data_IF_462210425730
#
_entry.id   IF_462210425730
#
_cell.length_a   1.000
_cell.length_b   1.000
_cell.length_c   1.000
_cell.angle_alpha   90.00
_cell.angle_beta   90.00
_cell.angle_gamma   90.00
#
_symmetry.space_group_name_H-M   'P 1'
#
loop_
_entity.id
_entity.type
_entity.pdbx_description
1 polymer ?
#
# COMPACT_ATOMS: atom_id res chain seq x y z
N UNK A 1 -13.76 -8.61 -37.17
CA UNK A 1 -12.72 -9.75 -37.19
C UNK A 1 -11.92 -10.05 -35.83
N UNK A 2 -11.96 -9.88 -34.71
CA UNK A 2 -11.09 -10.22 -33.60
C UNK A 2 -9.60 -9.03 -33.58
N UNK A 3 -10.09 -8.28 -32.85
CA UNK A 3 -8.83 -7.46 -32.33
C UNK A 3 -7.62 -8.52 -30.76
N UNK A 4 -6.69 -8.47 -31.57
CA UNK A 4 -5.89 -9.75 -30.54
C UNK A 4 -6.05 -8.83 -29.19
N UNK A 5 -6.02 -9.54 -28.43
CA UNK A 5 -5.82 -9.19 -26.75
C UNK A 5 -4.39 -9.65 -26.79
N UNK A 6 -3.52 -8.30 -26.66
CA UNK A 6 -2.20 -8.28 -25.85
C UNK A 6 -2.58 -7.66 -24.47
N UNK A 7 -2.33 -8.48 -23.50
CA UNK A 7 -2.44 -7.96 -22.02
C UNK A 7 -1.62 -7.09 -21.75
N UNK A 8 -1.90 -6.04 -21.75
CA UNK A 8 -0.99 -4.70 -21.13
C UNK A 8 -1.53 -4.73 -19.61
N UNK A 9 -0.47 -5.26 -18.90
CA UNK A 9 -0.47 -5.25 -17.58
C UNK A 9 0.11 -3.27 -17.53
N UNK A 10 -1.37 -3.09 -17.50
CA UNK A 10 -1.58 -1.27 -17.43
C UNK A 10 -1.22 -1.00 -16.11
N UNK A 11 -0.63 0.23 -15.77
CA UNK A 11 -1.00 0.80 -14.43
C UNK A 11 -0.31 0.41 -13.40
N UNK A 12 0.76 0.08 -13.18
CA UNK A 12 1.41 0.17 -12.10
C UNK A 12 1.44 1.86 -11.61
N UNK A 13 0.24 1.81 -10.64
CA UNK A 13 0.03 2.57 -9.30
C UNK A 13 -0.29 4.26 -9.39
N UNK A 14 -0.38 4.83 -10.49
CA UNK A 14 -0.26 6.04 -10.71
C UNK A 14 -2.02 6.18 -10.10
N UNK A 15 -2.57 5.16 -10.20
CA UNK A 15 -4.28 5.59 -9.62
C UNK A 15 -4.60 6.16 -8.25
N UNK A 16 -3.25 5.71 -6.81
CA UNK A 16 -3.59 6.11 -5.51
C UNK A 16 -3.39 7.46 -5.92
N UNK A 17 -2.88 8.45 -7.01
CA UNK A 17 -2.40 9.67 -6.74
C UNK A 17 -3.91 10.25 -7.81
N UNK A 18 -4.91 10.69 -6.78
CA UNK A 18 -5.80 11.61 -6.69
C UNK A 18 -5.45 12.24 -5.52
N UNK A 19 -4.92 13.51 -5.89
CA UNK A 19 -5.13 14.44 -4.48
C UNK A 19 -6.80 14.37 -3.82
N UNK A 20 -7.00 14.02 -2.76
CA UNK A 20 -8.16 13.66 -2.35
C UNK A 20 -8.78 15.29 -2.36
N UNK A 21 -8.34 16.36 -2.54
CA UNK A 21 -8.10 17.66 -1.92
C UNK A 21 -7.74 18.78 -3.59
N UNK A 22 -7.85 17.93 -5.05
CA UNK A 22 -8.38 19.39 -6.32
C UNK A 22 -9.37 19.56 -6.35
N UNK A 23 -8.83 20.92 -6.10
CA UNK A 23 -10.03 22.54 -6.40
C UNK A 23 -11.32 22.54 -6.95
N UNK A 24 -12.12 21.43 -7.54
CA UNK A 24 -13.46 22.18 -8.07
C UNK A 24 -14.56 21.01 -7.40
N UNK A 25 -14.73 20.55 -6.12
CA UNK A 25 -15.63 19.92 -5.63
C UNK A 25 -15.74 20.21 -4.19
N UNK A 26 -17.36 20.13 -3.47
CA UNK A 26 -18.10 21.22 -2.54
C UNK A 26 -17.64 19.70 -1.59
N UNK A 27 -16.56 20.08 -0.75
CA UNK A 27 -16.93 19.12 0.65
C UNK A 27 -18.09 19.75 1.77
N UNK A 28 -18.42 18.32 2.24
CA UNK A 28 -19.77 18.11 3.23
C UNK A 28 -19.47 17.58 4.52
N UNK A 29 -19.61 18.48 5.50
CA UNK A 29 -18.99 17.51 6.74
C UNK A 29 -20.72 17.71 7.21
N UNK A 30 -21.31 16.40 7.91
CA UNK A 30 -22.67 16.43 8.70
C UNK A 30 -22.51 15.88 9.79
N UNK A 31 -23.00 16.07 11.40
CA UNK A 31 -22.72 15.49 12.58
C UNK A 31 -23.76 15.80 13.13
N UNK A 32 -24.51 15.13 14.62
CA UNK A 32 -24.96 15.64 15.34
C UNK A 32 -24.96 17.10 16.10
N UNK A 33 -23.37 17.89 16.51
CA UNK A 33 -23.18 18.64 16.31
C UNK A 33 -21.75 19.10 15.59
N UNK A 34 -22.15 20.43 15.02
CA UNK A 34 -20.88 20.78 14.20
C UNK A 34 -20.84 22.63 14.66
N UNK A 35 -19.56 22.85 14.82
CA UNK A 35 -19.11 24.40 15.39
C UNK A 35 -17.66 24.69 14.05
N UNK A 36 -18.23 25.88 13.51
CA UNK A 36 -17.22 26.87 12.72
C UNK A 36 -16.94 27.86 13.39
N UNK A 37 -15.45 27.85 13.70
CA UNK A 37 -15.03 29.91 14.11
C UNK A 37 -14.34 30.00 12.94
N UNK A 38 -15.06 30.82 12.20
CA UNK A 38 -14.78 32.12 11.14
C UNK A 38 -13.28 32.90 11.42
N UNK A 39 -12.78 33.24 12.79
CA UNK A 39 -11.72 33.53 13.06
C UNK A 39 -10.33 32.53 12.50
N UNK A 40 -10.61 31.21 13.25
CA UNK A 40 -9.39 30.83 12.99
C UNK A 40 -9.80 29.41 11.90
N UNK A 41 -10.86 29.24 11.03
CA UNK A 41 -10.83 28.69 10.17
C UNK A 41 -11.64 26.93 10.72
N UNK A 42 -11.64 27.03 11.64
CA UNK A 42 -11.42 25.38 12.59
C UNK A 42 -13.36 24.74 12.66
N UNK A 43 -13.09 23.78 12.01
CA UNK A 43 -14.76 23.14 11.72
C UNK A 43 -14.45 21.77 13.15
N UNK A 44 -14.90 22.11 14.06
CA UNK A 44 -15.48 20.73 14.71
C UNK A 44 -16.91 19.66 14.36
N UNK A 45 -16.41 18.58 14.16
CA UNK A 45 -17.77 17.97 14.29
C UNK A 45 -17.81 16.44 15.11
N UNK A 46 -18.92 16.45 15.84
CA UNK A 46 -19.22 15.35 17.14
C UNK A 46 -20.72 15.03 16.44
N UNK A 47 -20.49 13.36 16.94
CA UNK A 47 -21.92 12.64 16.52
C UNK A 47 -21.90 12.42 15.77
N UNK A 48 -21.68 11.40 14.65
CA UNK A 48 -22.26 10.55 13.73
C UNK A 48 -21.71 11.03 12.73
N UNK A 49 -20.50 11.62 12.58
CA UNK A 49 -19.80 12.67 11.34
C UNK A 49 -20.13 11.32 10.22
N UNK A 50 -20.01 12.41 8.91
CA UNK A 50 -20.05 12.04 7.98
C UNK A 50 -19.41 12.85 6.78
N UNK A 51 -18.73 12.82 6.16
CA UNK A 51 -17.61 13.59 5.50
C UNK A 51 -17.99 12.81 3.73
N UNK A 52 -18.20 14.16 2.98
CA UNK A 52 -18.62 13.80 1.36
C UNK A 52 -17.41 14.59 0.87
N UNK A 53 -16.66 14.32 -0.36
CA UNK A 53 -15.99 14.66 -1.07
C UNK A 53 -15.75 13.91 -2.28
N UNK A 54 -16.11 14.52 -3.02
CA UNK A 54 -16.64 14.37 -4.84
C UNK A 54 -17.53 12.14 -4.64
N UNK A 55 -16.59 11.30 -5.09
CA UNK A 55 -17.17 9.84 -4.73
C UNK A 55 -16.79 9.59 -3.42
N UNK A 56 -16.29 9.95 -2.52
CA UNK A 56 -15.85 9.77 -1.01
C UNK A 56 -16.66 9.94 -0.18
N UNK A 57 -17.09 8.90 0.59
CA UNK A 57 -18.00 8.72 1.54
C UNK A 57 -17.30 8.15 2.49
N UNK A 58 -17.15 9.34 4.03
CA UNK A 58 -16.15 9.15 5.05
C UNK A 58 -16.77 9.17 6.29
N UNK A 59 -16.44 8.03 6.80
CA UNK A 59 -17.84 8.04 9.09
C UNK A 59 -17.09 7.74 9.66
N UNK A 60 -17.20 8.61 10.58
CA UNK A 60 -16.66 8.71 11.92
C UNK A 60 -17.08 9.11 13.29
N UNK A 61 -16.63 8.80 14.32
CA UNK A 61 -17.06 10.08 15.78
C UNK A 61 -17.23 11.20 15.74
N UNK A 62 -16.53 11.56 15.78
CA UNK A 62 -15.21 12.80 16.15
C UNK A 62 -14.26 13.21 15.07
N UNK A 63 -14.40 14.46 14.70
CA UNK A 63 -13.14 15.36 13.77
C UNK A 63 -13.35 16.54 14.32
N UNK A 64 -11.98 17.37 13.42
CA UNK A 64 -12.16 18.65 12.87
C UNK A 64 -11.30 18.98 11.40
N UNK A 65 -11.68 20.07 11.36
CA UNK A 65 -10.89 20.52 9.86
C UNK A 65 -10.64 22.11 9.60
N UNK A 66 -9.39 22.13 9.85
CA UNK A 66 -9.25 23.81 9.35
C UNK A 66 -8.92 24.17 8.11
N UNK A 67 -10.08 25.14 7.75
CA UNK A 67 -10.22 25.76 6.28
C UNK A 67 -8.41 26.40 5.38
N UNK A 68 -8.37 27.35 6.82
CA UNK A 68 -7.07 27.74 6.52
C UNK A 68 -5.81 27.02 5.86
N UNK A 69 -5.52 25.95 6.93
CA UNK A 69 -4.14 24.81 6.53
C UNK A 69 -4.20 23.84 6.25
N UNK A 70 -5.72 23.90 5.98
CA UNK A 70 -6.14 22.36 5.34
C UNK A 70 -5.73 20.90 5.84
N UNK A 71 -5.70 21.26 7.47
CA UNK A 71 -5.26 20.17 8.44
C UNK A 71 -6.81 19.28 8.72
N UNK A 72 -6.67 17.94 8.91
CA UNK A 72 -7.82 17.39 9.02
C UNK A 72 -7.26 16.43 10.13
N UNK A 73 -8.28 15.62 11.32
CA UNK A 73 -7.92 14.68 11.90
C UNK A 73 -10.05 13.75 12.28
N UNK A 74 -9.97 12.88 11.94
CA UNK A 74 -10.89 11.92 12.13
C UNK A 74 -10.68 10.63 13.00
N UNK A 75 -11.88 10.35 13.59
CA UNK A 75 -11.89 9.50 14.63
C UNK A 75 -12.55 8.39 15.16
N UNK A 76 -12.48 7.27 15.73
CA UNK A 76 -13.74 6.73 16.49
C UNK A 76 -14.40 5.55 15.49
N UNK A 77 -13.68 4.81 15.21
CA UNK A 77 -14.06 4.02 13.77
C UNK A 77 -14.03 4.38 12.58
N UNK A 78 -13.52 4.55 11.49
CA UNK A 78 -13.48 5.14 10.34
C UNK A 78 -13.65 4.26 9.32
N UNK A 79 -14.56 4.54 8.43
CA UNK A 79 -14.63 3.90 7.14
C UNK A 79 -15.14 4.60 5.78
N UNK A 80 -14.37 4.40 5.05
CA UNK A 80 -14.59 5.32 4.01
C UNK A 80 -14.73 4.59 2.76
N UNK A 81 -15.85 4.78 1.89
CA UNK A 81 -16.22 4.27 0.60
C UNK A 81 -15.70 4.83 -0.46
N UNK A 82 -15.72 4.76 -1.55
CA UNK A 82 -14.97 5.25 -2.61
C UNK A 82 -15.58 4.55 -3.82
N UNK A 83 -15.73 4.99 -5.49
CA UNK A 83 -16.09 3.71 -6.36
C UNK A 83 -15.13 2.57 -6.29
N UNK A 84 -13.65 2.87 -6.40
CA UNK A 84 -12.93 2.09 -6.62
C UNK A 84 -11.72 1.68 -5.18
N UNK A 85 -12.39 2.49 -3.89
CA UNK A 85 -11.46 2.64 -2.74
C UNK A 85 -12.24 2.29 -2.03
N UNK A 86 -11.87 1.55 -0.72
CA UNK A 86 -12.02 1.83 0.52
C UNK A 86 -10.85 1.79 1.46
N UNK A 87 -11.41 2.19 2.59
CA UNK A 87 -10.45 2.20 3.58
C UNK A 87 -11.18 1.85 5.41
N UNK A 88 -10.74 1.26 6.46
CA UNK A 88 -11.13 0.77 7.27
C UNK A 88 -9.54 1.51 8.54
N UNK A 89 -10.17 2.34 9.42
CA UNK A 89 -9.10 2.33 10.75
C UNK A 89 -9.83 2.96 11.67
N UNK A 90 -8.89 3.23 12.91
CA UNK A 90 -9.32 3.58 13.80
C UNK A 90 -9.56 5.40 14.38
N UNK A 91 -7.76 5.99 13.73
CA UNK A 91 -7.99 7.41 13.45
C UNK A 91 -7.61 7.29 12.19
N UNK A 92 -7.65 8.57 11.65
CA UNK A 92 -7.08 9.46 10.26
C UNK A 92 -6.63 10.71 10.39
N UNK A 93 -5.38 11.47 10.20
CA UNK A 93 -5.03 12.42 10.17
C UNK A 93 -4.44 12.96 8.70
N UNK A 94 -4.33 14.01 8.42
CA UNK A 94 -4.12 14.71 6.96
C UNK A 94 -3.49 15.88 7.15
N UNK A 95 -2.41 16.14 6.66
CA UNK A 95 -1.28 17.37 6.87
C UNK A 95 -1.69 18.35 5.60
N UNK A 96 -2.05 19.27 5.27
CA UNK A 96 -1.66 20.36 4.06
C UNK A 96 -2.63 19.45 2.91
N UNK A 97 -3.42 18.87 3.12
CA UNK A 97 -3.80 17.49 2.03
C UNK A 97 -2.59 17.34 1.09
N UNK A 98 -1.26 16.57 1.23
CA UNK A 98 -0.10 15.98 1.06
C UNK A 98 0.17 14.73 1.89
N UNK A 99 0.10 14.99 3.82
CA UNK A 99 0.36 14.09 4.24
C UNK A 99 -0.68 13.26 4.77
N UNK A 100 -0.91 12.02 4.47
CA UNK A 100 -1.83 11.18 5.40
C UNK A 100 -1.49 10.19 6.18
N UNK A 101 -1.92 10.12 7.41
CA UNK A 101 -1.98 9.13 8.24
C UNK A 101 -2.84 8.64 9.28
N UNK A 102 -2.85 7.05 9.07
CA UNK A 102 -3.66 6.13 9.36
C UNK A 102 -3.08 5.00 10.67
N UNK A 103 -4.38 5.19 11.78
CA UNK A 103 -3.72 4.35 12.69
C UNK A 103 -4.64 3.54 13.49
N UNK A 104 -4.60 2.16 13.82
CA UNK A 104 -5.35 0.96 14.30
C UNK A 104 -5.67 0.22 13.07
N UNK A 105 -5.48 -1.21 13.16
CA UNK A 105 -5.80 -2.31 12.28
C UNK A 105 -6.48 -1.78 10.87
N UNK A 106 -5.70 -0.54 9.97
CA UNK A 106 -5.51 -0.16 8.98
C UNK A 106 -5.91 -1.40 7.41
N UNK A 107 -6.48 -0.83 7.16
CA UNK A 107 -7.09 -1.54 5.62
C UNK A 107 -7.42 -0.46 4.75
N UNK A 108 -6.57 -0.72 4.20
CA UNK A 108 -6.55 -0.09 2.46
C UNK A 108 -6.84 -0.71 1.36
N UNK A 109 -8.04 -0.84 0.37
CA UNK A 109 -8.05 -1.29 -0.66
C UNK A 109 -8.52 0.02 -1.91
N UNK A 110 -7.68 -0.32 -2.95
CA UNK A 110 -7.96 0.01 -4.32
C UNK A 110 -8.00 -0.62 -5.57
N UNK A 111 -9.13 -1.22 -6.00
CA UNK A 111 -9.46 -1.80 -6.95
C UNK A 111 -8.97 -3.32 -6.29
N UNK A 112 -7.86 -3.97 -7.14
CA UNK A 112 -7.79 -5.34 -6.46
C UNK A 112 -6.29 -5.43 -5.27
N UNK A 113 -5.63 -4.19 -5.36
CA UNK A 113 -4.80 -3.84 -4.41
C UNK A 113 -4.91 -3.44 -3.18
N UNK A 114 -4.60 -4.35 -2.20
CA UNK A 114 -4.91 -3.94 -0.65
C UNK A 114 -3.63 -3.71 0.17
N UNK A 115 -3.32 -2.90 1.18
CA UNK A 115 -2.55 -2.39 1.98
C UNK A 115 -3.37 -2.43 3.51
N UNK A 116 -2.43 -3.01 4.47
CA UNK A 116 -2.66 -3.39 6.30
C UNK A 116 -1.33 -3.44 6.26
N UNK A 117 -1.97 -2.67 7.88
CA UNK A 117 -1.24 -2.29 9.36
C UNK A 117 -1.54 -1.66 10.31
N UNK A 118 -0.52 -1.60 11.22
CA UNK A 118 -1.31 -0.59 12.32
C UNK A 118 -1.24 0.69 12.67
N UNK A 119 -0.14 0.94 11.54
CA UNK A 119 0.40 2.65 11.05
C UNK A 119 0.12 2.48 9.78
N UNK A 120 -0.35 3.09 8.63
CA UNK A 120 0.00 3.39 7.55
C UNK A 120 -0.05 5.13 7.36
N UNK A 121 1.16 5.17 6.15
CA UNK A 121 1.48 6.99 6.36
C UNK A 121 1.89 6.86 4.37
N UNK A 122 1.22 8.01 4.26
CA UNK A 122 1.38 8.11 2.36
C UNK A 122 1.69 9.50 2.51
N UNK A 123 2.36 9.75 1.29
CA UNK A 123 2.46 11.22 1.00
C UNK A 123 2.26 11.56 -0.32
N UNK A 124 1.22 11.95 -0.58
CA UNK A 124 0.13 12.13 -2.07
C UNK A 124 1.36 12.99 -2.79
N UNK A 125 2.31 14.06 -2.51
CA UNK A 125 3.53 14.41 -3.43
C UNK A 125 4.35 13.96 -4.35
N UNK A 126 5.04 12.99 -2.91
CA UNK A 126 6.42 12.04 -3.14
C UNK A 126 5.66 10.92 -3.96
N UNK A 127 4.44 10.17 -3.70
CA UNK A 127 3.76 9.00 -3.52
C UNK A 127 5.06 7.76 -2.84
N UNK A 128 5.15 8.82 -1.80
CA UNK A 128 5.75 7.44 -0.91
C UNK A 128 4.89 6.97 0.57
N UNK A 129 4.97 5.74 0.58
CA UNK A 129 4.40 5.13 1.75
C UNK A 129 4.96 4.40 2.85
N UNK A 130 4.21 4.00 3.99
CA UNK A 130 4.49 2.99 5.04
C UNK A 130 3.49 2.40 5.59
N UNK A 131 4.00 1.50 5.77
CA UNK A 131 2.90 0.77 6.58
C UNK A 131 3.85 0.02 7.68
N UNK A 132 4.00 -0.16 8.91
CA UNK A 132 4.05 -0.39 10.15
C UNK A 132 2.95 -1.32 11.10
N UNK A 133 3.70 -2.28 11.33
CA UNK A 133 2.89 -3.64 12.24
C UNK A 133 2.09 -4.43 11.57
N UNK A 134 2.48 -5.66 11.19
CA UNK A 134 1.67 -7.08 10.41
C UNK A 134 1.37 -6.09 9.16
N UNK A 135 2.45 -5.46 8.37
CA UNK A 135 2.36 -4.68 7.15
C UNK A 135 2.51 -6.25 5.99
N UNK A 136 0.91 -5.80 5.43
CA UNK A 136 0.73 -6.81 4.45
C UNK A 136 0.40 -5.85 3.44
N UNK A 137 1.04 -6.03 1.67
CA UNK A 137 0.47 -5.75 0.68
C UNK A 137 0.31 -7.03 -0.46
N UNK A 138 -1.18 -6.75 -0.84
CA UNK A 138 -1.61 -7.48 -1.87
C UNK A 138 -1.45 -6.94 -3.03
N UNK A 139 -1.22 -7.31 -4.39
CA UNK A 139 -1.21 -6.89 -5.46
C UNK A 139 -1.88 -8.19 -6.34
N UNK A 140 -1.96 -7.65 -7.34
CA UNK A 140 -2.64 -8.82 -8.23
C UNK A 140 -1.80 -10.51 -8.23
N UNK A 141 -0.42 -10.45 -8.23
CA UNK A 141 0.36 -11.71 -9.05
C UNK A 141 0.90 -11.72 -7.18
N UNK A 142 0.73 -11.29 -6.11
CA UNK A 142 1.95 -11.03 -5.14
C UNK A 142 1.55 -10.60 -3.89
N UNK A 143 1.35 -11.66 -3.03
CA UNK A 143 1.56 -11.13 -1.43
C UNK A 143 2.48 -10.99 -0.62
N UNK A 144 3.32 -9.78 -0.50
CA UNK A 144 4.56 -9.42 0.89
C UNK A 144 3.61 -8.95 1.63
N UNK A 145 4.48 -9.67 2.91
CA UNK A 145 4.53 -9.25 4.58
C UNK A 145 5.38 -8.86 4.63
N UNK A 146 5.54 -7.92 5.97
CA UNK A 146 6.59 -7.64 6.91
C UNK A 146 6.27 -6.45 7.54
N UNK A 147 7.38 -6.79 9.35
CA UNK A 147 6.77 -5.48 9.77
C UNK A 147 7.03 -3.71 10.39
N UNK A 148 7.52 -3.80 8.58
CA UNK A 148 8.17 -2.28 8.32
C UNK A 148 7.89 -2.62 6.73
N UNK A 149 7.06 -2.00 6.18
CA UNK A 149 7.36 -1.95 4.51
C UNK A 149 7.13 -0.19 4.09
N UNK A 150 8.39 -0.30 3.37
CA UNK A 150 8.14 1.32 2.12
C UNK A 150 7.84 1.00 0.93
N UNK A 151 7.15 2.31 0.39
CA UNK A 151 6.70 2.13 -1.07
C UNK A 151 7.06 3.58 -1.80
N UNK A 152 7.72 2.96 -2.65
CA UNK A 152 8.15 4.76 -3.63
C UNK A 152 7.36 4.52 -4.99
N UNK A 153 5.85 4.83 -4.83
CA UNK A 153 4.70 4.55 -6.17
C UNK A 153 5.37 5.16 -7.52
N UNK A 154 5.93 6.13 -7.52
CA UNK A 154 6.32 6.52 -8.88
C UNK A 154 8.16 6.26 -9.49
N UNK A 155 8.65 5.45 -8.48
CA UNK A 155 9.83 5.19 -9.16
C UNK A 155 9.15 3.17 -8.92
N UNK A 156 8.63 2.55 -8.86
CA UNK A 156 7.73 1.03 -8.79
C UNK A 156 9.21 0.36 -7.75
N UNK A 157 9.54 1.15 -6.20
CA UNK A 157 10.54 0.47 -5.16
C UNK A 157 9.48 0.10 -4.33
N UNK A 158 10.19 -1.21 -3.50
CA UNK A 158 9.43 -1.37 -2.27
C UNK A 158 10.09 -1.75 -1.19
N UNK A 159 10.52 -1.56 0.43
CA UNK A 159 11.78 -1.94 1.34
C UNK A 159 10.49 -2.88 1.98
N UNK A 160 10.74 -4.12 2.49
CA UNK A 160 10.70 -4.49 3.66
C UNK A 160 11.28 -5.40 4.97
N UNK A 161 11.02 -4.89 5.74
CA UNK A 161 11.41 -5.56 7.15
C UNK A 161 10.69 -6.00 8.26
N UNK A 162 11.53 -7.03 8.41
CA UNK A 162 11.19 -8.19 9.68
C UNK A 162 10.54 -9.00 9.16
N UNK A 163 10.13 -10.21 9.49
CA UNK A 163 9.38 -11.54 9.02
C UNK A 163 9.09 -11.66 7.47
N UNK A 164 9.77 -10.98 6.65
CA UNK A 164 9.60 -10.78 5.22
C UNK A 164 9.09 -12.16 4.93
N UNK A 165 7.79 -12.17 4.23
CA UNK A 165 7.51 -12.91 3.45
C UNK A 165 6.59 -12.68 1.96
N UNK A 166 7.38 -13.40 0.80
CA UNK A 166 6.63 -13.29 -0.74
C UNK A 166 5.96 -14.09 -1.23
N UNK A 167 4.73 -14.04 -1.86
CA UNK A 167 3.84 -15.44 -2.19
C UNK A 167 3.81 -14.73 -3.97
N UNK A 168 4.11 -15.42 -4.38
CA UNK A 168 3.52 -15.34 -5.73
C UNK A 168 2.91 -16.45 -6.66
N UNK A 169 2.09 -16.80 -6.72
CA UNK A 169 1.01 -17.74 -7.22
C UNK A 169 1.40 -18.21 -8.93
N UNK A 170 1.28 -16.64 -9.39
CA UNK A 170 1.75 -16.62 -11.24
C UNK A 170 3.10 -17.15 -10.93
N UNK A 171 3.98 -17.00 -10.12
CA UNK A 171 5.55 -17.24 -10.50
C UNK A 171 5.78 -18.60 -9.63
N UNK A 172 4.47 -19.02 -8.86
CA UNK A 172 4.99 -20.48 -8.59
C UNK A 172 5.94 -19.94 -7.40
N UNK A 173 6.24 -19.35 -6.53
CA UNK A 173 7.32 -18.63 -5.55
C UNK A 173 6.71 -18.55 -4.50
N UNK A 174 7.30 -19.10 -3.31
CA UNK A 174 7.25 -18.54 -2.10
C UNK A 174 8.43 -18.40 -1.38
N UNK A 175 8.77 -16.82 -0.78
CA UNK A 175 10.13 -16.42 -0.48
C UNK A 175 10.07 -16.03 1.25
N UNK A 176 10.71 -15.83 1.94
CA UNK A 176 11.22 -15.45 3.23
C UNK A 176 13.02 -14.81 3.58
N UNK A 177 12.69 -13.82 3.94
CA UNK A 177 13.64 -13.08 4.46
C UNK A 177 13.76 -12.11 5.73
N UNK A 178 14.59 -11.80 6.18
CA UNK A 178 14.67 -10.66 7.45
C UNK A 178 14.73 -9.04 6.36
N UNK A 179 15.02 -9.13 5.50
CA UNK A 179 14.62 -8.08 4.79
C UNK A 179 14.35 -8.18 3.29
N UNK A 180 13.44 -7.26 2.39
CA UNK A 180 14.08 -7.06 1.10
C UNK A 180 13.37 -6.06 0.04
N UNK A 181 14.29 -5.97 -0.97
CA UNK A 181 14.33 -4.62 -1.88
C UNK A 181 13.57 -4.98 -3.04
N UNK A 182 12.37 -4.75 -3.15
CA UNK A 182 12.21 -4.86 -5.21
C UNK A 182 12.19 -3.86 -5.43
N UNK A 183 12.34 -3.71 -7.06
CA UNK A 183 12.63 -2.56 -8.27
C UNK A 183 11.55 -2.63 -9.44
N UNK A 184 11.24 -2.70 -10.09
CA UNK A 184 10.68 -2.44 -11.18
C UNK A 184 10.63 -1.12 -12.52
N UNK A 185 10.93 -1.39 -13.55
CA UNK A 185 10.71 -0.37 -14.62
C UNK A 185 9.18 -0.30 -15.12
N UNK A 186 9.05 1.08 -15.06
CA UNK A 186 7.41 1.34 -15.35
C UNK A 186 6.93 0.81 -16.32
N UNK A 187 5.81 0.01 -16.29
CA UNK A 187 5.75 -0.81 -17.77
C UNK A 187 6.33 -2.00 -18.20
N UNK A 188 7.40 -2.13 -17.93
CA UNK A 188 7.83 -3.12 -18.60
C UNK A 188 7.95 -4.19 -17.03
N UNK A 189 8.46 -5.33 -18.03
CA UNK A 189 8.13 -6.79 -17.08
C UNK A 189 9.96 -7.43 -16.34
N UNK A 190 10.48 -6.58 -15.96
CA UNK A 190 12.09 -6.49 -15.72
C UNK A 190 12.20 -6.37 -14.29
N UNK A 191 11.18 -7.20 -13.20
CA UNK A 191 10.82 -6.78 -11.64
C UNK A 191 12.06 -7.51 -11.54
N UNK A 192 12.71 -7.20 -9.80
CA UNK A 192 13.36 -7.56 -9.71
C UNK A 192 13.30 -7.46 -7.86
N UNK A 193 13.76 -8.80 -7.08
CA UNK A 193 13.88 -8.69 -5.82
C UNK A 193 14.94 -8.94 -5.20
N UNK A 194 15.89 -8.62 -4.17
CA UNK A 194 16.92 -8.74 -3.38
C UNK A 194 16.15 -9.04 -2.22
N UNK A 195 16.25 -10.74 -1.74
CA UNK A 195 16.00 -11.02 -0.48
C UNK A 195 17.53 -11.50 0.46
N UNK A 196 17.88 -10.59 1.94
CA UNK A 196 18.56 -10.74 2.45
C UNK A 196 18.55 -10.92 4.16
N UNK A 197 19.17 -11.20 4.69
CA UNK A 197 19.50 -12.46 6.15
C UNK A 197 18.25 -13.69 5.89
N UNK A 198 18.90 -14.24 6.14
CA UNK A 198 18.18 -15.56 6.01
C UNK A 198 16.97 -16.06 5.17
N UNK A 199 17.94 -15.82 4.23
CA UNK A 199 17.24 -15.63 2.82
C UNK A 199 16.58 -16.97 2.38
N UNK A 200 15.50 -17.47 2.26
CA UNK A 200 14.84 -18.95 1.66
C UNK A 200 13.80 -18.54 0.62
N UNK A 201 13.80 -19.72 -0.40
CA UNK A 201 12.62 -19.36 -1.47
C UNK A 201 12.81 -20.62 -2.23
N UNK A 202 11.40 -20.97 -2.51
CA UNK A 202 10.62 -22.69 -2.92
C UNK A 202 10.16 -21.58 -4.56
N UNK A 203 10.92 -22.21 -5.82
CA UNK A 203 10.84 -21.52 -7.08
C UNK A 203 10.28 -23.14 -7.80
N UNK A 204 9.22 -23.30 -8.18
CA UNK A 204 8.81 -24.29 -8.88
C UNK A 204 8.87 -25.64 -8.20
N UNK A 205 8.80 -25.76 -6.97
CA UNK A 205 9.48 -27.13 -5.79
C UNK A 205 10.62 -27.25 -5.39
N UNK A 206 11.63 -26.54 -5.99
CA UNK A 206 13.06 -26.52 -5.75
C UNK A 206 13.22 -25.14 -4.83
N UNK A 207 13.80 -25.89 -3.49
CA UNK A 207 14.86 -24.93 -2.68
C UNK A 207 15.71 -24.01 -2.46
N UNK A 208 15.91 -23.30 -2.54
CA UNK A 208 17.16 -22.11 -2.52
C UNK A 208 17.74 -21.65 -1.08
N UNK A 209 18.53 -21.81 -0.43
CA UNK A 209 19.14 -21.36 0.67
C UNK A 209 20.09 -20.38 0.39
N UNK A 210 20.32 -19.19 1.29
CA UNK A 210 21.61 -18.19 1.04
C UNK A 210 21.54 -16.77 1.80
N UNK A 211 22.53 -16.58 2.03
CA UNK A 211 23.19 -15.42 2.82
C UNK A 211 21.96 -14.39 2.22
N UNK A 212 22.14 -14.45 0.81
CA UNK A 212 21.22 -13.41 -0.26
C UNK A 212 20.76 -13.68 -1.27
N UNK A 213 19.56 -14.04 -1.60
CA UNK A 213 18.66 -14.42 -3.06
C UNK A 213 18.07 -13.17 -3.94
N UNK A 214 18.65 -13.25 -5.04
CA UNK A 214 17.83 -12.44 -6.17
C UNK A 214 16.85 -12.83 -7.29
N UNK A 215 15.83 -12.46 -6.80
CA UNK A 215 14.66 -13.13 -7.50
C UNK A 215 14.27 -12.32 -9.24
N UNK A 216 14.33 -12.50 -10.28
CA UNK A 216 13.78 -12.30 -11.35
C UNK A 216 12.73 -12.72 -11.81
N UNK A 217 11.82 -11.63 -11.67
CA UNK A 217 10.34 -11.80 -12.11
C UNK A 217 9.95 -12.16 -13.81
N UNK A 218 11.06 -11.75 -14.55
CA UNK A 218 10.92 -11.66 -16.47
C UNK A 218 11.11 -13.43 -16.27
N UNK A 219 11.77 -14.02 -15.72
CA UNK A 219 12.42 -15.27 -16.45
C UNK A 219 11.99 -16.41 -15.24
N UNK A 220 11.31 -16.14 -14.18
CA UNK A 220 11.45 -16.85 -12.86
C UNK A 220 12.46 -17.23 -12.05
N UNK A 221 13.50 -16.52 -12.55
CA UNK A 221 15.12 -16.93 -11.72
C UNK A 221 15.31 -16.78 -10.87
N UNK A 222 16.32 -17.55 -10.00
CA UNK A 222 16.71 -17.05 -8.47
C UNK A 222 17.91 -17.05 -8.31
N UNK A 223 19.18 -15.89 -8.04
CA UNK A 223 20.36 -16.11 -8.11
C UNK A 223 20.47 -16.33 -6.59
N UNK A 224 21.60 -17.18 -5.98
CA UNK A 224 21.90 -17.16 -4.49
C UNK A 224 23.22 -15.91 -4.66
N UNK A 225 23.77 -15.19 -3.96
CA UNK A 225 24.46 -14.26 -3.72
C UNK A 225 25.06 -14.25 -2.15
N UNK A 226 26.22 -13.61 -2.35
CA UNK A 226 26.84 -13.47 -0.91
C UNK A 226 27.11 -14.75 -0.01
N UNK A 227 27.74 -15.67 -0.28
CA UNK A 227 27.89 -17.10 0.28
C UNK A 227 27.92 -18.21 -0.10
N UNK A 228 28.14 -19.16 0.36
CA UNK A 228 27.77 -20.48 0.82
C UNK A 228 26.14 -20.72 0.61
N UNK A 229 25.94 -21.66 -0.35
CA UNK A 229 24.33 -21.94 -0.24
C UNK A 229 23.86 -22.98 -1.08
N UNK A 230 22.75 -23.28 -0.88
CA UNK A 230 21.60 -24.67 -1.20
C UNK A 230 20.89 -24.58 -2.36
N UNK A 231 20.80 -25.67 -2.82
CA UNK A 231 20.11 -26.02 -4.16
C UNK A 231 19.41 -27.78 -3.48
N UNK A 232 18.31 -27.91 -3.02
CA UNK A 232 17.83 -28.51 -3.26
C UNK A 232 16.37 -28.91 -4.28
N UNK A 233 16.68 -30.02 -4.91
CA UNK A 233 16.39 -30.12 -6.40
C UNK A 233 15.14 -31.23 -5.68
N UNK A 234 13.34 -30.47 -6.32
CA UNK A 234 12.49 -31.84 -6.12
C UNK A 234 12.10 -32.01 -7.80
N UNK A 235 12.47 -33.57 -8.14
CA UNK A 235 12.00 -34.06 -9.20
C UNK A 235 10.83 -33.94 -9.96
N UNK A 236 10.48 -33.14 -10.99
CA UNK A 236 8.90 -33.12 -11.30
C UNK A 236 9.11 -34.75 -11.79
N UNK A 237 7.59 -35.32 -11.88
CA UNK A 237 7.33 -36.71 -12.93
C UNK A 237 6.48 -36.23 -13.75
#
# INVERSE_FOLDING_TARGET
>A
MKLSKVMTITSLVASLAVPVWAATSNMTITADVLQYNGSSGLAEAKGNVVIINEDKTMTGKEGWYNTKTQEARLTGGISMIGTDTSMSAQELHSTNNEQLEAKGNVRLQKENKQVFGDIVTYNTKTEYGTSRGHGKLVMDDAVLTGDYIEGWLGQIRATAQGNVTLHSAKHNLDASADNAVYTQTPGQDDGVAYLTGNAHAVQNGNVLNAPELKLEMKDNSVQTVGGRSTLVITPQQ
#
